data_IF_248225200260
#
_entry.id   IF_248225200260
#
_cell.length_a   1.000
_cell.length_b   1.000
_cell.length_c   1.000
_cell.angle_alpha   90.00
_cell.angle_beta   90.00
_cell.angle_gamma   90.00
#
_symmetry.space_group_name_H-M   'P 1'
#
loop_
_entity.id
_entity.type
_entity.pdbx_description
1 polymer ?
#
# COMPACT_ATOMS: atom_id res chain seq x y z
N UNK A 1 53.41 -27.54 -4.64
CA UNK A 1 52.43 -27.53 -5.57
C UNK A 1 51.02 -26.67 -4.68
N UNK A 2 50.43 -26.29 -4.70
CA UNK A 2 49.54 -25.13 -3.86
C UNK A 2 48.38 -26.18 -4.07
N UNK A 3 48.15 -25.73 -2.23
CA UNK A 3 46.40 -26.13 -1.72
C UNK A 3 45.24 -25.36 -2.03
N UNK A 4 44.69 -26.15 -2.71
CA UNK A 4 42.58 -25.17 -2.42
C UNK A 4 42.08 -26.10 -1.74
N UNK A 5 41.97 -25.12 -0.68
CA UNK A 5 41.04 -25.55 0.45
C UNK A 5 39.69 -24.96 -0.22
N UNK A 6 38.59 -25.80 -1.14
CA UNK A 6 37.50 -25.34 -1.77
C UNK A 6 36.59 -25.22 -0.03
N UNK A 7 36.67 -23.58 -0.28
CA UNK A 7 35.53 -22.60 0.69
C UNK A 7 34.78 -23.14 -0.20
N UNK A 8 33.52 -23.47 0.29
CA UNK A 8 32.21 -23.24 -0.31
C UNK A 8 31.22 -21.73 0.19
N UNK A 9 31.31 -20.81 0.21
CA UNK A 9 30.82 -19.74 0.44
C UNK A 9 29.70 -20.01 0.19
N UNK A 10 28.77 -20.72 1.08
CA UNK A 10 27.12 -20.73 1.12
C UNK A 10 26.40 -18.95 1.22
N UNK A 11 26.48 -18.60 0.16
CA UNK A 11 25.79 -16.91 0.52
C UNK A 11 24.18 -17.36 0.85
N UNK A 12 23.51 -16.79 2.35
CA UNK A 12 22.41 -16.95 2.90
C UNK A 12 21.47 -15.82 2.52
N UNK A 13 21.41 -15.61 1.28
CA UNK A 13 20.07 -14.42 1.10
C UNK A 13 19.21 -14.39 1.97
N UNK A 14 19.29 -13.26 3.09
CA UNK A 14 17.98 -13.12 3.93
C UNK A 14 17.19 -12.26 3.19
N UNK A 15 16.00 -13.25 2.56
CA UNK A 15 14.56 -12.77 2.12
C UNK A 15 13.96 -12.15 3.09
N UNK A 16 13.76 -10.54 3.62
CA UNK A 16 13.15 -10.22 4.32
C UNK A 16 12.08 -9.63 4.21
N UNK A 17 10.57 -10.57 3.76
CA UNK A 17 9.50 -10.33 3.21
C UNK A 17 9.13 -9.26 4.45
N UNK A 18 8.84 -7.95 4.40
CA UNK A 18 7.56 -7.29 4.98
C UNK A 18 6.77 -7.55 4.34
N UNK A 19 5.94 -8.16 5.21
CA UNK A 19 4.63 -8.17 5.26
C UNK A 19 3.90 -6.73 5.45
N UNK A 20 3.17 -6.54 4.26
CA UNK A 20 2.56 -5.09 4.44
C UNK A 20 1.05 -6.13 5.04
N UNK A 21 1.20 -5.37 6.44
CA UNK A 21 -0.24 -4.79 7.50
C UNK A 21 -1.57 -4.51 6.51
N UNK A 22 -2.74 -6.05 6.83
CA UNK A 22 -3.59 -6.07 5.81
C UNK A 22 -4.58 -5.16 6.80
N UNK A 23 -5.32 -4.63 5.53
CA UNK A 23 -6.68 -3.48 6.48
C UNK A 23 -7.59 -4.10 7.26
N UNK A 24 -8.05 -3.70 8.32
CA UNK A 24 -8.52 -4.34 9.20
C UNK A 24 -10.57 -3.19 9.40
N UNK A 25 -11.08 -3.15 8.77
CA UNK A 25 -12.08 -2.55 8.89
C UNK A 25 -12.68 -2.46 9.98
N UNK A 26 -12.99 -0.92 10.99
CA UNK A 26 -13.76 -0.51 12.07
C UNK A 26 -13.81 0.74 12.07
N UNK A 27 -14.60 1.02 12.69
CA UNK A 27 -15.63 2.71 12.83
C UNK A 27 -14.12 3.08 12.56
N UNK A 28 -13.46 3.36 13.10
CA UNK A 28 -11.85 4.27 13.35
C UNK A 28 -11.56 4.12 12.41
N UNK A 29 -11.19 3.44 11.43
CA UNK A 29 -10.31 2.83 10.30
C UNK A 29 -10.90 3.28 8.85
N UNK A 30 -12.36 3.10 9.34
CA UNK A 30 -13.79 3.58 7.93
C UNK A 30 -13.82 4.88 7.85
N UNK A 31 -14.31 5.84 9.00
CA UNK A 31 -14.27 7.14 9.13
C UNK A 31 -13.80 8.22 8.01
N UNK A 32 -14.47 8.71 6.89
CA UNK A 32 -13.56 9.84 6.47
C UNK A 32 -12.77 9.41 5.16
N UNK A 33 -13.00 7.96 4.73
CA UNK A 33 -12.40 7.66 3.88
C UNK A 33 -13.31 8.00 2.19
N UNK A 34 -14.23 8.48 2.77
CA UNK A 34 -15.47 9.08 1.14
C UNK A 34 -14.32 10.42 0.84
N UNK A 35 -14.06 11.06 2.03
CA UNK A 35 -13.10 12.27 2.43
C UNK A 35 -11.91 12.03 1.77
N UNK A 36 -11.13 11.34 1.92
CA UNK A 36 -9.82 11.03 1.70
C UNK A 36 -9.95 11.04 -0.15
N UNK A 37 -10.75 10.15 -0.26
CA UNK A 37 -10.76 10.06 -1.96
C UNK A 37 -11.30 11.16 -2.89
N UNK A 38 -12.34 11.68 -2.07
CA UNK A 38 -12.64 13.34 -2.73
C UNK A 38 -11.16 14.02 -2.81
N UNK A 39 -10.53 14.07 -1.80
CA UNK A 39 -9.26 15.06 -2.00
C UNK A 39 -8.31 14.45 -2.71
N UNK A 40 -7.96 12.94 -3.07
CA UNK A 40 -7.00 12.65 -4.11
C UNK A 40 -7.56 12.89 -5.44
N UNK A 41 -8.66 12.71 -5.35
CA UNK A 41 -9.31 12.97 -6.57
C UNK A 41 -9.28 14.82 -7.17
N UNK A 42 -9.61 15.51 -6.18
CA UNK A 42 -9.12 16.99 -6.60
C UNK A 42 -7.92 17.12 -6.69
N UNK A 43 -6.50 16.47 -6.01
CA UNK A 43 -5.29 16.52 -6.56
C UNK A 43 -5.06 16.24 -8.02
N UNK A 44 -6.03 15.36 -8.22
CA UNK A 44 -5.79 14.40 -9.45
C UNK A 44 -6.35 15.92 -10.87
N UNK A 45 -7.52 16.35 -10.29
CA UNK A 45 -8.07 17.03 -11.42
C UNK A 45 -7.23 18.81 -11.77
N UNK A 46 -6.47 18.83 -9.96
CA UNK A 46 -5.82 20.31 -10.05
C UNK A 46 -4.47 20.23 -11.35
N UNK A 47 -4.19 18.73 -11.45
CA UNK A 47 -3.11 18.68 -12.21
C UNK A 47 -1.85 18.38 -11.30
N UNK A 48 -0.57 17.39 -11.76
CA UNK A 48 0.20 16.87 -11.55
C UNK A 48 1.39 16.73 -12.08
N UNK A 49 2.52 16.18 -11.71
CA UNK A 49 3.87 15.91 -12.32
C UNK A 49 3.82 13.86 -12.24
N UNK A 50 3.79 13.33 -13.38
CA UNK A 50 3.64 12.24 -13.71
C UNK A 50 4.20 11.38 -12.23
N UNK A 51 5.32 11.31 -11.47
CA UNK A 51 5.59 10.60 -10.16
C UNK A 51 4.67 10.60 -9.34
N UNK A 52 3.85 11.93 -9.06
CA UNK A 52 2.34 12.34 -8.03
C UNK A 52 1.46 11.30 -8.83
N UNK A 53 1.50 11.41 -10.30
CA UNK A 53 -0.13 10.59 -10.87
C UNK A 53 0.41 9.18 -10.12
N UNK A 54 1.34 8.36 -10.50
CA UNK A 54 1.31 7.30 -9.87
C UNK A 54 0.73 7.02 -8.77
N UNK A 55 1.39 7.56 -7.80
CA UNK A 55 0.86 7.99 -6.12
C UNK A 55 -0.59 8.29 -5.75
N UNK A 56 -1.10 8.53 -6.52
CA UNK A 56 -2.67 8.83 -6.40
C UNK A 56 -3.00 8.11 -7.39
N UNK A 57 -3.09 7.82 -7.69
CA UNK A 57 -3.62 6.20 -8.61
C UNK A 57 -3.61 5.09 -8.00
N UNK A 58 -2.53 5.11 -6.97
CA UNK A 58 -2.32 4.15 -5.84
C UNK A 58 -2.85 3.86 -4.91
N UNK A 59 -2.91 5.30 -4.43
CA UNK A 59 -3.52 5.81 -2.91
C UNK A 59 -5.67 5.80 -3.18
N UNK A 60 -5.57 6.57 -4.58
CA UNK A 60 -6.97 6.10 -4.85
C UNK A 60 -7.22 4.72 -4.70
N UNK A 61 -6.94 3.75 -5.54
CA UNK A 61 -7.26 2.78 -6.02
C UNK A 61 -7.21 1.63 -4.23
N UNK A 62 -6.76 1.88 -3.42
CA UNK A 62 -6.50 2.05 -1.83
C UNK A 62 -7.34 2.06 -1.05
N UNK A 63 -7.76 3.32 -1.21
CA UNK A 63 -8.98 4.12 -0.86
C UNK A 63 -10.32 3.65 -1.12
N UNK A 64 -10.63 3.09 -2.58
CA UNK A 64 -11.66 2.65 -2.92
C UNK A 64 -11.87 0.79 -2.22
N UNK A 65 -10.99 0.26 -2.63
CA UNK A 65 -10.72 -1.17 -1.99
C UNK A 65 -11.15 -1.02 -0.18
N UNK A 66 -10.43 -0.12 0.58
CA UNK A 66 -11.15 0.15 1.91
C UNK A 66 -12.25 0.77 2.11
N UNK A 67 -12.75 1.32 1.29
CA UNK A 67 -13.90 1.70 1.62
C UNK A 67 -14.93 0.34 0.98
N UNK A 68 -14.83 -0.25 0.01
CA UNK A 68 -15.62 -1.39 -0.11
C UNK A 68 -15.68 -2.42 0.65
N UNK A 69 -14.17 -2.51 1.85
CA UNK A 69 -14.22 -3.64 2.55
C UNK A 69 -15.13 -2.81 4.04
N UNK A 70 -14.81 -1.83 4.13
CA UNK A 70 -15.83 -0.84 5.28
C UNK A 70 -17.77 -1.34 5.36
N UNK A 71 -17.98 -0.67 3.30
CA UNK A 71 -19.47 -0.40 3.44
C UNK A 71 -19.91 -2.24 3.43
N UNK A 72 -18.95 -3.14 2.98
CA UNK A 72 -19.06 -4.89 3.10
C UNK A 72 -19.80 -5.22 4.77
N UNK A 73 -18.77 -4.65 5.80
CA UNK A 73 -19.18 -4.69 6.80
C UNK A 73 -20.37 -3.53 7.45
N UNK A 74 -20.88 -3.05 7.01
CA UNK A 74 -21.79 -1.87 7.04
C UNK A 74 -21.41 -0.57 8.12
N UNK A 75 -19.66 -0.34 8.03
CA UNK A 75 -18.95 0.72 8.57
C UNK A 75 -19.57 2.50 7.57
N UNK A 76 -19.37 3.43 8.60
CA UNK A 76 -19.90 4.41 7.94
C UNK A 76 -18.44 4.88 7.33
N UNK A 77 -18.45 5.12 6.48
CA UNK A 77 -17.20 5.73 5.37
C UNK A 77 -16.92 7.22 5.37
N UNK A 78 -18.31 8.23 5.51
CA UNK A 78 -18.44 9.55 5.50
C UNK A 78 -17.42 10.37 6.41
#
# INVERSE_FOLDING_TARGET
MTNYILSSLIAVSLLVITAKAEFTPSDRTCTGLDKKIKAVVSKMRAGYKIKQGERYRAKLKQFKNHRYQCKQKRFDVN
#
